data_IF_843241109673
#
_entry.id   IF_843241109673
#
_cell.length_a   1.000
_cell.length_b   1.000
_cell.length_c   1.000
_cell.angle_alpha   90.00
_cell.angle_beta   90.00
_cell.angle_gamma   90.00
#
_symmetry.space_group_name_H-M   'P 1'
#
loop_
_entity.id
_entity.type
_entity.pdbx_description
1 polymer ?
#
# COMPACT_ATOMS: atom_id res chain seq x y z
N UNK A 1 -21.48 15.68 -12.60
CA UNK A 1 -20.83 15.75 -11.43
C UNK A 1 -19.48 14.69 -11.98
N UNK A 2 -18.25 15.56 -11.96
CA UNK A 2 -16.61 14.81 -12.19
C UNK A 2 -16.46 14.57 -10.78
N UNK A 3 -16.27 13.76 -10.60
CA UNK A 3 -15.54 12.74 -9.63
C UNK A 3 -14.06 13.10 -10.06
N UNK A 4 -13.55 13.64 -8.73
CA UNK A 4 -11.95 14.51 -9.52
C UNK A 4 -11.59 13.14 -8.93
N UNK A 5 -11.19 12.21 -9.23
CA UNK A 5 -10.18 10.89 -9.06
C UNK A 5 -9.09 11.53 -8.67
N UNK A 6 -9.21 11.58 -7.04
CA UNK A 6 -8.03 12.28 -6.00
C UNK A 6 -6.70 11.19 -6.22
N UNK A 7 -5.66 11.54 -6.84
CA UNK A 7 -5.05 11.29 -7.32
C UNK A 7 -3.95 11.08 -6.03
N UNK A 8 -3.73 9.98 -5.51
CA UNK A 8 -2.93 9.66 -4.12
C UNK A 8 -1.47 9.67 -4.61
N UNK A 9 -0.82 10.44 -3.56
CA UNK A 9 1.30 10.66 -4.05
C UNK A 9 1.39 8.96 -3.17
N UNK A 10 2.49 8.64 -4.87
CA UNK A 10 3.02 8.05 -4.65
C UNK A 10 4.44 7.93 -4.48
N UNK A 11 5.18 8.09 -3.29
CA UNK A 11 6.44 8.09 -2.65
C UNK A 11 7.49 7.04 -3.19
N UNK A 12 8.44 7.25 -3.72
CA UNK A 12 9.56 6.12 -4.03
C UNK A 12 10.87 7.14 -2.79
N UNK A 13 11.25 5.83 -2.16
CA UNK A 13 12.24 6.32 -1.34
C UNK A 13 13.53 5.25 -0.96
N UNK A 14 14.65 5.56 -0.64
CA UNK A 14 15.08 4.86 0.06
C UNK A 14 15.86 5.04 1.09
N UNK A 15 15.92 3.91 2.47
CA UNK A 15 16.40 4.62 3.59
C UNK A 15 17.61 4.48 3.80
N UNK A 16 18.26 5.14 4.95
CA UNK A 16 19.94 5.03 4.74
C UNK A 16 20.32 3.42 5.35
N UNK A 17 19.09 2.45 5.69
CA UNK A 17 19.61 1.13 5.84
C UNK A 17 19.86 0.46 4.23
N UNK A 18 19.63 1.11 3.12
CA UNK A 18 19.37 0.49 1.79
C UNK A 18 17.68 0.10 1.30
N UNK A 19 17.00 0.14 2.26
CA UNK A 19 15.92 -0.33 2.22
C UNK A 19 15.13 0.77 1.41
N UNK A 20 14.73 0.04 -0.17
CA UNK A 20 13.72 0.90 -0.88
C UNK A 20 12.21 0.81 -0.49
N UNK A 21 11.73 1.40 -1.25
CA UNK A 21 10.44 1.94 -0.51
C UNK A 21 9.28 2.47 -1.50
N UNK A 22 8.06 2.07 -1.60
CA UNK A 22 6.99 2.48 -2.28
C UNK A 22 5.72 2.87 -1.62
N UNK A 23 5.64 4.25 -1.22
CA UNK A 23 4.56 4.46 -0.03
C UNK A 23 3.36 4.90 -0.85
N UNK A 24 1.99 4.94 -0.67
CA UNK A 24 0.78 5.40 -0.56
C UNK A 24 0.02 6.43 0.60
N UNK A 25 0.11 7.29 0.36
CA UNK A 25 -0.78 8.06 1.04
C UNK A 25 -2.26 8.57 1.17
N UNK A 26 -3.18 8.51 2.02
CA UNK A 26 -4.23 9.37 1.60
C UNK A 26 -4.37 11.26 1.41
N UNK A 27 -4.91 11.52 1.29
CA UNK A 27 -5.20 13.37 1.00
C UNK A 27 -4.81 13.72 2.74
N UNK A 28 -4.71 13.08 3.42
CA UNK A 28 -4.70 13.04 5.02
C UNK A 28 -3.34 13.45 5.21
N UNK A 29 -2.40 12.79 4.29
CA UNK A 29 -1.28 12.27 4.32
C UNK A 29 -0.78 10.97 4.90
N UNK A 30 -1.84 10.46 5.47
CA UNK A 30 -1.45 9.12 6.36
C UNK A 30 -1.47 7.81 5.19
N UNK A 31 -0.81 7.06 5.92
CA UNK A 31 -0.23 5.69 4.87
C UNK A 31 -1.37 4.70 4.88
N UNK A 32 -1.50 4.66 3.50
CA UNK A 32 -2.80 3.63 3.47
C UNK A 32 -2.15 2.09 2.96
N UNK A 33 -1.21 2.45 2.00
CA UNK A 33 -0.16 0.85 1.78
C UNK A 33 1.21 1.57 0.93
N UNK A 34 2.05 -0.02 0.97
CA UNK A 34 2.83 0.30 0.34
C UNK A 34 3.79 -0.98 -0.21
N UNK A 35 5.08 -0.99 -0.40
CA UNK A 35 6.06 -2.24 -0.93
C UNK A 35 7.44 -1.50 -0.52
N UNK A 36 8.07 -2.35 0.22
CA UNK A 36 9.53 -2.51 0.51
C UNK A 36 10.49 -3.57 -0.19
N UNK A 37 11.31 -2.82 -0.46
CA UNK A 37 12.67 -3.51 -0.27
C UNK A 37 14.21 -3.56 0.82
N UNK A 38 14.02 -4.48 1.55
CA UNK A 38 14.99 -4.01 2.31
C UNK A 38 16.49 -4.85 1.61
N UNK A 39 17.79 -3.65 2.17
CA UNK A 39 18.72 -3.94 1.05
C UNK A 39 19.43 -6.29 1.23
N UNK A 40 19.59 -6.08 0.14
CA UNK A 40 20.39 -7.62 -0.55
C UNK A 40 18.97 -8.60 -0.35
N UNK A 41 17.72 -8.03 -0.23
CA UNK A 41 17.07 -8.98 -0.70
C UNK A 41 16.51 -8.84 -1.77
N UNK A 42 15.52 -10.12 -2.63
CA UNK A 42 15.41 -10.28 -3.87
C UNK A 42 13.54 -9.93 -4.35
N UNK A 43 13.23 -10.07 -3.35
CA UNK A 43 11.57 -9.80 -2.98
C UNK A 43 11.12 -7.82 -2.31
N UNK A 44 10.30 -7.39 -3.15
CA UNK A 44 9.61 -6.75 -2.37
C UNK A 44 8.16 -6.77 -1.64
N UNK A 45 8.03 -6.36 -0.63
CA UNK A 45 7.11 -7.39 0.76
C UNK A 45 6.13 -5.69 0.51
N UNK A 46 4.68 -6.13 0.19
CA UNK A 46 3.74 -5.53 0.28
C UNK A 46 3.31 -4.98 1.91
N UNK A 47 2.52 -4.37 2.00
CA UNK A 47 2.41 -4.21 3.40
C UNK A 47 0.78 -2.88 2.94
N UNK A 48 -0.11 -3.50 4.34
CA UNK A 48 -1.38 -2.07 4.11
C UNK A 48 -0.95 -1.53 5.85
N UNK A 49 -1.30 -0.14 5.91
CA UNK A 49 -1.32 0.59 7.30
C UNK A 49 -2.11 0.05 7.82
N UNK A 50 -1.92 -0.10 9.47
CA UNK A 50 -2.44 -0.72 10.21
C UNK A 50 -3.75 -0.45 10.46
N UNK A 51 -4.01 1.00 10.35
CA UNK A 51 -5.38 1.68 10.22
C UNK A 51 -5.91 1.29 9.46
N UNK A 52 -6.22 1.31 8.15
CA UNK A 52 -6.63 0.42 6.98
C UNK A 52 -6.81 -1.20 7.77
N UNK A 53 -6.15 -1.61 7.66
CA UNK A 53 -6.42 -3.26 8.13
C UNK A 53 -7.55 -3.48 8.96
N UNK A 54 -7.53 -2.53 9.85
CA UNK A 54 -8.27 -3.07 11.07
C UNK A 54 -9.48 -2.00 11.01
N UNK A 55 -9.53 -1.32 9.67
CA UNK A 55 -10.79 -1.39 9.13
C UNK A 55 -12.09 -2.26 8.97
N UNK A 56 -12.80 -2.90 10.06
CA UNK A 56 -14.08 -3.88 9.96
C UNK A 56 -13.49 -5.07 10.17
N UNK A 57 -12.37 -5.75 10.67
CA UNK A 57 -11.77 -6.74 11.23
C UNK A 57 -10.69 -6.31 12.90
N UNK A 58 -10.82 -6.99 14.03
CA UNK A 58 -9.68 -6.66 14.73
C UNK A 58 -8.85 -7.08 13.62
N UNK A 59 -7.37 -6.63 13.91
CA UNK A 59 -6.21 -7.16 13.49
C UNK A 59 -5.82 -8.61 13.97
N UNK A 60 -5.17 -9.57 13.03
CA UNK A 60 -4.92 -10.66 13.76
C UNK A 60 -3.88 -10.66 14.46
N UNK A 61 -3.40 -11.50 15.91
CA UNK A 61 -2.85 -11.57 16.74
C UNK A 61 -1.36 -12.20 16.00
N UNK A 62 -1.21 -12.52 14.83
CA UNK A 62 -0.35 -12.62 14.00
C UNK A 62 -0.58 -12.00 12.68
N UNK A 63 0.80 -11.57 12.57
CA UNK A 63 0.96 -10.91 11.22
C UNK A 63 0.60 -11.61 10.19
N UNK A 64 0.24 -11.66 8.92
CA UNK A 64 0.01 -12.95 7.76
C UNK A 64 1.06 -12.56 7.19
N UNK A 65 1.91 -13.54 6.72
CA UNK A 65 2.99 -13.46 5.44
C UNK A 65 3.01 -12.20 4.36
N UNK A 66 4.23 -11.78 4.29
CA UNK A 66 4.06 -10.75 3.21
C UNK A 66 3.54 -10.97 1.78
N UNK A 67 2.99 -10.96 1.05
CA UNK A 67 2.67 -10.61 -0.27
C UNK A 67 3.94 -10.72 -0.87
N UNK A 68 4.62 -11.08 -2.13
CA UNK A 68 5.76 -10.84 -2.01
C UNK A 68 5.97 -10.43 -3.93
N UNK A 69 6.50 -9.50 -4.54
CA UNK A 69 6.71 -8.81 -5.71
C UNK A 69 7.99 -9.32 -6.06
N UNK A 70 8.51 -9.97 -7.36
CA UNK A 70 10.02 -9.91 -7.46
C UNK A 70 10.73 -8.36 -8.45
N UNK A 71 9.76 -8.21 -9.29
CA UNK A 71 10.10 -6.81 -9.64
C UNK A 71 9.59 -5.66 -9.34
N UNK A 72 10.56 -4.55 -9.10
CA UNK A 72 9.35 -3.28 -8.24
C UNK A 72 8.34 -2.90 -9.56
N UNK A 73 8.47 -3.43 -10.36
CA UNK A 73 7.31 -2.73 -11.37
C UNK A 73 5.56 -3.34 -10.98
N UNK A 74 5.78 -4.73 -11.03
CA UNK A 74 4.60 -5.72 -10.40
C UNK A 74 4.27 -5.29 -8.49
N UNK A 75 5.37 -4.75 -7.87
CA UNK A 75 5.03 -3.73 -6.90
C UNK A 75 4.23 -2.47 -6.99
N UNK A 76 4.97 -1.91 -7.72
CA UNK A 76 3.89 -0.86 -7.99
C UNK A 76 2.45 -0.65 -8.25
N UNK A 77 2.32 -1.64 -9.44
CA UNK A 77 0.72 -2.11 -9.91
C UNK A 77 -0.30 -2.33 -8.83
N UNK A 78 0.87 -3.11 -8.18
CA UNK A 78 -0.39 -3.80 -6.84
C UNK A 78 -0.44 -3.03 -5.57
N UNK A 79 -0.03 -1.72 -5.82
CA UNK A 79 0.29 -0.64 -4.53
C UNK A 79 -0.86 0.02 -5.39
N UNK A 80 -0.73 0.78 -6.45
CA UNK A 80 -1.66 1.23 -7.43
C UNK A 80 -3.00 0.29 -7.17
N UNK A 81 -3.29 -0.18 -7.52
CA UNK A 81 -4.20 -1.40 -7.26
C UNK A 81 -5.19 -0.97 -5.89
N UNK A 82 -4.02 -1.53 -4.77
CA UNK A 82 -4.73 -1.61 -3.41
C UNK A 82 -5.11 -0.23 -3.15
N UNK A 83 -4.65 0.84 -3.44
CA UNK A 83 -4.91 2.42 -3.72
C UNK A 83 -5.92 2.77 -3.97
N UNK A 84 -6.41 2.41 -5.22
CA UNK A 84 -7.58 2.46 -5.60
C UNK A 84 -8.75 2.12 -5.58
N UNK A 85 -8.80 0.39 -4.98
CA UNK A 85 -9.56 -0.48 -4.24
C UNK A 85 -10.20 0.52 -3.29
N UNK A 86 -8.92 1.26 -2.20
CA UNK A 86 -9.22 1.87 -1.07
C UNK A 86 -9.74 3.08 -1.25
N UNK A 87 -10.14 3.49 -1.86
CA UNK A 87 -10.43 5.31 -2.38
C UNK A 87 -11.64 4.79 -3.31
N UNK A 88 -12.19 4.09 -3.76
CA UNK A 88 -13.18 3.67 -4.67
C UNK A 88 -14.25 2.33 -3.91
N UNK A 89 -14.19 2.12 -2.75
CA UNK A 89 -15.60 1.08 -2.26
C UNK A 89 -16.15 0.93 -3.21
N UNK A 90 -16.50 -0.30 -3.19
CA UNK A 90 -17.86 -1.09 -4.17
C UNK A 90 -19.26 -0.19 -3.10
N UNK A 91 -19.70 0.85 -4.04
CA UNK A 91 -21.19 1.09 -3.19
C UNK A 91 -21.77 -0.28 -2.54
N UNK A 92 -22.03 0.28 -1.36
CA UNK A 92 -22.55 -0.45 -0.48
C UNK A 92 -24.12 -0.53 -1.10
N UNK A 93 -24.66 -1.77 -1.73
CA UNK A 93 -26.10 -1.57 -1.71
C UNK A 93 -27.15 -1.45 -0.58
N UNK A 94 -27.64 -0.35 -0.76
CA UNK A 94 -28.67 0.27 0.43
C UNK A 94 -30.26 -0.77 -0.20
#
# INVERSE_FOLDING_TARGET
MSSAVAEHPVIASVDDNGTERITVFDDDTSVICGAFRPAGHLYWRLYLAATVASAGCPAPQIPPPHVLAARREDACRWVELIAHLYTHPAAVGS
#
